data_IF_661435462922
#
_entry.id   IF_661435462922
#
_cell.length_a   1.000
_cell.length_b   1.000
_cell.length_c   1.000
_cell.angle_alpha   90.00
_cell.angle_beta   90.00
_cell.angle_gamma   90.00
#
_symmetry.space_group_name_H-M   'P 1'
#
loop_
_entity.id
_entity.type
_entity.pdbx_description
1 polymer ?
#
# COMPACT_ATOMS: atom_id res chain seq x y z
N UNK A 1 -8.52 17.58 -3.52
CA UNK A 1 -7.02 17.88 -3.26
C UNK A 1 -6.51 17.10 -2.64
N UNK A 2 -5.32 15.94 -2.60
CA UNK A 2 -4.41 15.30 -2.49
C UNK A 2 -3.58 15.76 -1.10
N UNK A 3 -3.08 15.59 -0.61
CA UNK A 3 -2.16 15.61 0.82
C UNK A 3 -1.02 15.16 0.29
N UNK A 4 0.03 15.93 0.22
CA UNK A 4 1.35 15.02 -0.43
C UNK A 4 2.71 15.52 0.73
N UNK A 5 3.48 14.55 1.41
CA UNK A 5 4.58 15.13 1.92
C UNK A 5 5.88 15.06 0.87
N UNK A 6 6.30 16.18 0.88
CA UNK A 6 7.36 16.56 0.13
C UNK A 6 8.85 16.05 1.10
N UNK A 7 9.54 15.20 0.65
CA UNK A 7 10.90 15.00 0.66
C UNK A 7 11.90 15.13 0.46
N UNK A 8 13.07 15.91 1.29
CA UNK A 8 14.41 16.13 0.84
C UNK A 8 15.50 14.58 1.27
N UNK A 9 16.80 14.89 -0.15
CA UNK A 9 17.53 13.98 0.46
C UNK A 9 18.89 15.14 0.19
N UNK A 10 19.79 14.58 1.10
CA UNK A 10 21.40 16.04 0.92
C UNK A 10 21.86 15.61 -0.68
N UNK A 11 21.55 14.55 -1.59
CA UNK A 11 22.16 14.40 -3.22
C UNK A 11 21.47 13.69 -3.69
N UNK A 12 20.04 13.55 -3.52
CA UNK A 12 19.52 12.93 -4.37
C UNK A 12 17.77 14.10 -4.83
N UNK A 13 17.16 13.73 -5.93
CA UNK A 13 15.87 15.11 -6.14
C UNK A 13 15.12 14.57 -5.17
N UNK A 14 14.02 15.64 -4.66
CA UNK A 14 13.14 15.33 -4.22
C UNK A 14 11.66 14.94 -4.46
N UNK A 15 11.30 14.11 -3.82
CA UNK A 15 10.31 13.10 -3.80
C UNK A 15 8.77 13.86 -2.98
N UNK A 16 7.68 13.52 -3.76
CA UNK A 16 6.85 13.70 -2.97
C UNK A 16 5.97 12.10 -2.79
N UNK A 17 5.19 11.72 -1.78
CA UNK A 17 4.46 10.88 -1.47
C UNK A 17 3.10 10.99 -0.98
N UNK A 18 1.90 10.77 -1.56
CA UNK A 18 0.82 10.73 -1.07
C UNK A 18 0.67 10.53 0.08
N UNK A 19 -0.27 10.88 1.25
CA UNK A 19 -0.54 10.95 2.27
C UNK A 19 -2.14 10.35 2.54
N UNK A 20 -2.28 9.46 2.94
CA UNK A 20 -3.67 8.94 3.47
C UNK A 20 -3.59 7.79 2.46
N UNK A 21 -4.89 7.39 1.98
CA UNK A 21 -5.60 5.67 1.10
C UNK A 21 -4.87 5.46 0.14
N UNK A 22 -3.77 4.15 0.14
CA UNK A 22 -3.59 3.75 -1.46
C UNK A 22 -4.53 2.84 -2.38
N UNK A 23 -5.07 3.78 -2.63
CA UNK A 23 -6.58 2.82 -3.34
C UNK A 23 -5.99 1.52 -4.50
N UNK A 24 -4.76 2.22 -5.26
CA UNK A 24 -3.99 1.41 -6.22
C UNK A 24 -3.22 0.11 -5.56
N UNK A 25 -3.55 0.18 -4.42
CA UNK A 25 -2.64 -1.62 -3.28
C UNK A 25 -3.72 -2.35 -3.21
N UNK A 26 -5.20 -2.18 -3.61
CA UNK A 26 -6.12 -3.31 -3.61
C UNK A 26 -6.16 -4.00 -4.41
N UNK A 27 -6.22 -5.14 -4.28
CA UNK A 27 -5.78 -6.41 -5.48
C UNK A 27 -7.15 -6.19 -6.31
N UNK A 28 -8.32 -6.48 -5.64
CA UNK A 28 -9.66 -6.43 -6.18
C UNK A 28 -10.51 -5.35 -6.79
N UNK A 29 -9.74 -3.94 -6.49
CA UNK A 29 -10.36 -3.03 -6.94
C UNK A 29 -9.57 -2.52 -8.52
N UNK A 30 -8.21 -2.76 -8.57
CA UNK A 30 -7.16 -2.30 -9.86
C UNK A 30 -7.24 -4.21 -10.50
N UNK A 31 -7.60 -4.51 -11.23
CA UNK A 31 -7.22 -5.63 -12.44
C UNK A 31 -6.15 -6.02 -11.70
N UNK A 32 -6.05 -7.82 -11.51
CA UNK A 32 -4.74 -8.32 -10.90
C UNK A 32 -3.51 -7.97 -11.16
N UNK A 33 -3.05 -7.69 -12.75
CA UNK A 33 -1.44 -7.05 -12.80
C UNK A 33 -1.12 -6.13 -12.29
N UNK A 34 -2.18 -5.32 -11.57
CA UNK A 34 -1.62 -3.53 -11.50
C UNK A 34 -1.31 -3.94 -9.83
N UNK A 35 -1.74 -4.71 -8.97
CA UNK A 35 -1.51 -4.96 -7.70
C UNK A 35 0.06 -5.00 -7.25
N UNK A 36 0.58 -6.35 -7.85
CA UNK A 36 1.94 -6.56 -7.79
C UNK A 36 2.88 -5.70 -8.15
N UNK A 37 2.72 -4.88 -9.59
CA UNK A 37 3.50 -3.27 -10.53
C UNK A 37 3.51 -2.27 -9.36
N UNK A 38 2.08 -2.11 -8.49
CA UNK A 38 2.08 -1.10 -7.42
C UNK A 38 3.19 -0.90 -6.08
N UNK A 39 3.26 -2.27 -5.74
CA UNK A 39 4.49 -2.81 -4.79
C UNK A 39 6.03 -2.46 -5.22
N UNK A 40 6.16 -2.91 -6.41
CA UNK A 40 7.58 -3.02 -7.28
C UNK A 40 7.57 -1.49 -7.78
N UNK A 41 6.45 -0.48 -8.00
CA UNK A 41 6.66 0.57 -8.39
C UNK A 41 7.65 1.79 -6.99
N UNK A 42 7.12 1.48 -6.09
CA UNK A 42 7.16 1.72 -4.60
C UNK A 42 8.84 0.98 -3.85
N UNK A 43 9.25 0.05 -4.72
CA UNK A 43 10.44 -0.16 -3.98
C UNK A 43 10.14 -1.40 -3.05
N UNK A 44 9.11 -1.72 -2.80
CA UNK A 44 8.02 -2.89 -1.21
C UNK A 44 8.37 -4.03 -0.88
N UNK A 45 9.58 -4.23 -1.75
CA UNK A 45 9.83 -6.03 -2.59
C UNK A 45 9.56 -6.57 -0.95
N UNK A 46 10.34 -6.78 0.25
CA UNK A 46 10.08 -7.31 1.19
C UNK A 46 8.95 -7.31 1.81
N UNK A 47 8.46 -6.05 2.11
CA UNK A 47 6.33 -6.01 2.30
C UNK A 47 5.72 -6.96 0.92
N UNK A 48 5.79 -6.75 -0.16
CA UNK A 48 5.02 -7.40 -0.85
C UNK A 48 5.44 -9.47 -0.44
N UNK A 49 6.56 -9.54 -0.69
CA UNK A 49 6.58 -10.93 -0.36
C UNK A 49 6.53 -11.31 0.80
N UNK A 50 6.31 -10.71 2.04
CA UNK A 50 6.24 -11.00 3.48
C UNK A 50 4.30 -10.76 3.11
N UNK A 51 3.77 -10.53 2.41
CA UNK A 51 2.35 -10.09 2.38
C UNK A 51 1.50 -11.15 1.29
N UNK A 52 2.43 -11.47 0.60
CA UNK A 52 1.57 -12.81 -0.74
C UNK A 52 2.37 -13.93 -0.06
N UNK A 53 2.89 -14.43 1.32
CA UNK A 53 3.13 -15.34 1.84
C UNK A 53 2.30 -15.75 3.28
N UNK A 54 1.72 -14.64 3.46
CA UNK A 54 0.60 -14.48 4.68
C UNK A 54 -0.46 -14.82 4.05
N UNK A 55 -0.86 -14.20 2.93
CA UNK A 55 -2.53 -14.73 1.75
C UNK A 55 -2.30 -16.01 2.02
N UNK A 56 -0.73 -17.00 1.09
CA UNK A 56 -0.43 -18.39 1.02
C UNK A 56 -1.23 -19.07 2.27
N UNK A 57 -0.47 -18.51 3.27
CA UNK A 57 -0.85 -19.04 4.80
C UNK A 57 -2.20 -19.61 4.71
N UNK A 58 -3.06 -18.23 4.68
CA UNK A 58 -4.47 -18.24 5.22
C UNK A 58 -5.11 -19.26 4.56
N UNK A 59 -5.10 -18.84 3.41
CA UNK A 59 -5.55 -19.36 2.06
C UNK A 59 -5.03 -21.31 2.00
N UNK A 60 -4.30 -21.40 2.39
CA UNK A 60 -3.97 -22.70 2.61
C UNK A 60 -4.59 -23.92 3.70
N UNK A 61 -4.75 -22.70 4.91
CA UNK A 61 -5.44 -22.96 6.16
C UNK A 61 -6.86 -22.97 5.56
N UNK A 62 -7.68 -22.05 5.38
CA UNK A 62 -8.82 -22.11 5.02
C UNK A 62 -9.04 -23.15 3.92
N UNK A 63 -8.43 -23.47 2.84
CA UNK A 63 -8.59 -24.75 1.92
C UNK A 63 -8.48 -26.59 2.67
N UNK A 64 -7.43 -26.43 3.37
CA UNK A 64 -7.12 -27.50 4.49
C UNK A 64 -8.24 -27.70 5.24
N UNK A 65 -9.06 -26.94 5.98
CA UNK A 65 -10.03 -27.36 6.50
C UNK A 65 -11.58 -27.00 6.08
N UNK A 66 -12.03 -27.21 4.91
CA UNK A 66 -13.25 -26.73 3.88
C UNK A 66 -13.01 -27.54 2.80
N UNK A 67 -11.56 -27.73 2.27
CA UNK A 67 -11.77 -28.42 0.93
C UNK A 67 -11.91 -27.10 -0.44
N UNK A 68 -12.23 -25.79 -0.14
CA UNK A 68 -12.57 -24.68 -0.80
C UNK A 68 -12.06 -23.45 0.00
N UNK A 69 -11.44 -22.48 -0.45
CA UNK A 69 -11.29 -21.06 -0.11
C UNK A 69 -12.91 -20.51 0.06
N UNK A 70 -13.66 -20.20 1.28
CA UNK A 70 -14.52 -19.46 2.09
C UNK A 70 -14.67 -18.31 1.16
N UNK A 71 -13.53 -17.40 0.74
CA UNK A 71 -14.20 -15.86 0.39
C UNK A 71 -14.84 -16.36 -1.10
N UNK A 72 -14.72 -17.67 -2.21
CA UNK A 72 -16.01 -17.98 -3.47
C UNK A 72 -17.01 -18.34 -2.64
N UNK A 73 -17.35 -19.16 -1.17
CA UNK A 73 -18.62 -19.71 -1.13
C UNK A 73 -19.18 -19.49 0.07
N UNK A 74 -19.19 -18.14 0.16
CA UNK A 74 -19.99 -17.48 1.35
C UNK A 74 -20.83 -17.41 2.02
N UNK A 75 -21.76 -18.26 1.56
CA UNK A 75 -23.56 -18.46 1.63
C UNK A 75 -23.36 -19.75 2.53
N UNK A 76 -22.24 -20.29 2.47
CA UNK A 76 -21.93 -22.19 3.15
C UNK A 76 -20.85 -21.48 4.36
N UNK A 77 -20.92 -20.71 4.50
CA UNK A 77 -19.82 -20.77 5.39
C UNK A 77 -20.61 -20.75 6.88
N UNK A 78 -19.25 -21.29 7.83
CA UNK A 78 -19.30 -21.44 9.06
C UNK A 78 -19.14 -20.31 10.04
N UNK A 79 -19.37 -20.50 11.60
CA UNK A 79 -18.79 -19.43 12.29
C UNK A 79 -17.26 -18.81 12.59
N UNK A 80 -16.51 -20.36 12.12
CA UNK A 80 -15.00 -20.32 11.72
C UNK A 80 -14.24 -19.80 10.68
N UNK A 81 -15.13 -20.37 9.14
CA UNK A 81 -14.90 -19.49 8.07
C UNK A 81 -15.17 -18.21 8.04
N UNK A 82 -16.16 -17.94 8.92
CA UNK A 82 -16.14 -16.35 8.70
C UNK A 82 -15.12 -15.48 9.48
N UNK A 83 -14.75 -16.22 10.36
CA UNK A 83 -13.61 -15.69 11.14
C UNK A 83 -12.64 -15.76 10.31
N UNK A 84 -11.89 -16.49 9.13
CA UNK A 84 -11.16 -16.51 8.58
C UNK A 84 -11.30 -15.65 7.17
N UNK A 85 -12.18 -15.51 6.23
CA UNK A 85 -12.80 -14.91 5.60
C UNK A 85 -12.43 -13.45 5.79
N UNK A 86 -12.75 -12.86 7.46
CA UNK A 86 -13.04 -11.59 7.86
C UNK A 86 -11.03 -11.33 8.03
N UNK A 87 -10.38 -12.42 8.72
CA UNK A 87 -8.84 -11.74 8.50
C UNK A 87 -8.17 -11.37 6.88
N UNK A 88 -8.50 -12.51 6.28
CA UNK A 88 -8.37 -12.54 4.81
C UNK A 88 -8.20 -11.26 3.99
N UNK A 89 -9.61 -10.64 4.33
CA UNK A 89 -10.49 -9.87 3.69
C UNK A 89 -9.74 -8.12 4.54
N UNK A 90 -9.42 -8.35 5.80
CA UNK A 90 -8.49 -7.21 6.41
C UNK A 90 -6.79 -7.43 5.94
N UNK A 91 -6.46 -8.60 5.42
CA UNK A 91 -4.79 -8.64 5.11
C UNK A 91 -5.06 -7.88 3.63
N UNK A 92 -6.46 -7.85 2.69
CA UNK A 92 -5.75 -7.99 1.76
C UNK A 92 -6.13 -6.08 1.48
N UNK A 93 -6.75 -5.77 2.41
CA UNK A 93 -7.14 -4.36 2.41
C UNK A 93 -5.89 -4.04 2.88
N UNK A 94 -5.27 -4.22 4.00
CA UNK A 94 -4.06 -3.62 4.22
C UNK A 94 -2.89 -3.07 3.55
N UNK A 95 -2.77 -3.29 2.13
CA UNK A 95 -1.80 -2.19 1.64
C UNK A 95 -2.44 -0.83 1.38
N UNK A 96 -4.08 -0.81 1.22
CA UNK A 96 -4.35 0.47 1.11
C UNK A 96 -4.39 1.36 2.06
N UNK A 97 -4.04 0.99 3.41
CA UNK A 97 -4.21 1.89 4.55
C UNK A 97 -3.13 2.20 5.04
N UNK A 98 -2.00 0.84 4.38
CA UNK A 98 -0.67 1.30 5.03
C UNK A 98 0.37 1.56 3.96
N UNK A 99 -0.19 1.63 2.81
CA UNK A 99 0.81 1.80 1.86
C UNK A 99 1.76 2.61 1.79
N UNK A 100 1.61 4.15 1.91
CA UNK A 100 1.85 5.19 1.83
C UNK A 100 3.26 5.32 2.72
N UNK A 101 2.47 4.74 4.52
CA UNK A 101 3.11 4.89 5.47
C UNK A 101 4.52 3.58 5.22
N UNK A 102 4.38 3.21 4.41
CA UNK A 102 5.16 1.95 4.32
C UNK A 102 6.18 2.24 3.46
N UNK A 103 6.00 3.48 2.54
CA UNK A 103 6.80 4.15 1.19
C UNK A 103 7.41 5.25 1.82
N UNK A 104 6.87 6.24 3.02
CA UNK A 104 7.41 6.94 4.14
C UNK A 104 8.80 6.80 4.84
N UNK A 105 8.39 5.32 5.17
CA UNK A 105 9.25 4.54 5.92
C UNK A 105 10.55 4.42 5.38
N UNK A 106 10.35 3.57 4.11
CA UNK A 106 11.60 2.79 3.19
C UNK A 106 12.22 4.06 2.52
N UNK A 107 11.38 5.53 2.34
CA UNK A 107 12.24 6.46 1.93
C UNK A 107 12.90 7.27 3.22
N UNK A 108 12.46 7.12 4.57
CA UNK A 108 13.25 7.28 5.64
C UNK A 108 14.51 6.51 5.94
N UNK A 109 14.81 5.54 5.84
CA UNK A 109 15.82 4.72 6.03
C UNK A 109 16.34 4.62 4.98
N UNK A 110 16.35 5.41 3.51
CA UNK A 110 17.02 5.94 2.82
C UNK A 110 17.55 7.18 2.69
N UNK A 111 17.71 8.01 3.78
CA UNK A 111 17.83 9.80 4.44
C UNK A 111 16.99 10.46 3.70
N UNK A 112 15.88 9.74 3.18
CA UNK A 112 15.17 11.17 2.74
C UNK A 112 14.37 11.78 3.88
N UNK A 113 13.92 13.00 4.74
CA UNK A 113 13.20 14.10 5.26
C UNK A 113 12.52 14.18 5.14
N UNK A 114 11.27 14.49 5.86
CA UNK A 114 10.26 15.46 5.53
C UNK A 114 10.59 16.32 5.57
N UNK A 115 10.23 17.30 4.62
CA UNK A 115 10.18 18.69 4.66
C UNK A 115 8.91 19.68 4.68
N UNK A 116 8.11 19.66 4.24
CA UNK A 116 6.84 19.82 3.85
C UNK A 116 5.67 18.96 4.04
N UNK A 117 4.24 19.65 4.14
CA UNK A 117 3.35 19.28 3.69
C UNK A 117 2.43 19.89 2.63
N UNK A 118 1.89 19.58 1.56
CA UNK A 118 1.22 20.39 0.67
C UNK A 118 0.02 19.64 0.00
N UNK A 119 -0.77 20.71 0.05
CA UNK A 119 -2.17 20.24 -0.77
C UNK A 119 -2.04 20.57 -2.31
N UNK A 120 -2.45 19.54 -3.41
CA UNK A 120 -2.06 20.00 -4.76
C UNK A 120 -2.87 18.63 -5.12
N UNK A 121 -3.45 18.93 -6.67
CA UNK A 121 -3.80 17.93 -7.53
C UNK A 121 -3.77 16.83 -8.01
N UNK A 122 -1.81 16.92 -8.25
CA UNK A 122 -0.71 15.96 -8.67
C UNK A 122 0.39 15.79 -7.73
N UNK A 123 1.24 15.02 -8.05
CA UNK A 123 2.47 14.41 -7.75
C UNK A 123 3.84 15.65 -7.97
N UNK A 124 3.31 16.26 -9.88
CA UNK A 124 4.01 16.75 -10.21
C UNK A 124 3.64 18.35 -9.45
N UNK A 125 2.50 18.82 -9.50
CA UNK A 125 2.31 19.82 -9.01
C UNK A 125 2.57 20.44 -7.36
N UNK A 126 2.75 19.26 -6.78
CA UNK A 126 3.45 18.84 -5.56
C UNK A 126 5.03 19.71 -4.91
N UNK A 127 5.76 18.73 -5.98
CA UNK A 127 7.08 18.93 -6.13
C UNK A 127 7.27 20.23 -7.08
N UNK A 128 6.32 20.86 -7.74
CA UNK A 128 6.58 22.64 -8.13
C UNK A 128 6.33 23.15 -7.57
N UNK A 129 5.45 22.62 -6.45
CA UNK A 129 5.03 24.33 -5.28
C UNK A 129 6.22 23.92 -4.54
N UNK A 130 6.62 23.10 -4.06
CA UNK A 130 7.67 22.76 -3.21
C UNK A 130 9.34 23.53 -3.87
N UNK A 131 9.81 22.98 -4.92
CA UNK A 131 10.41 23.91 -5.56
C UNK A 131 10.49 25.83 -5.85
N UNK A 132 9.63 25.82 -5.64
CA UNK A 132 8.92 27.73 -5.61
C UNK A 132 9.22 27.83 -4.14
N UNK A 133 8.79 27.21 -2.81
CA UNK A 133 8.76 27.37 -1.85
C UNK A 133 10.27 27.33 -1.24
N UNK A 134 11.04 27.00 -2.02
CA UNK A 134 12.96 26.66 -1.52
C UNK A 134 13.21 27.83 -2.42
N UNK A 135 13.03 28.37 -2.91
CA UNK A 135 13.84 29.51 -3.70
C UNK A 135 13.65 30.81 -3.14
N UNK A 136 12.70 31.26 -2.01
CA UNK A 136 11.96 32.15 -1.57
C UNK A 136 12.76 31.93 -0.09
#
# INVERSE_FOLDING_TARGET
MKTFKVLNHPTKELKAVQSGFAWLAIPFITCIPVFPVWFLYHGLWKIFIAYILTILILASIDYELYGYLGFFNFSTADGLQIVIIIAETVILTLPAFKGNDWTLSMLADQNYKVLYTVQASSRKEALALAKNKNIG
#
